data_IF_595260130458
#
_entry.id   IF_595260130458
#
_cell.length_a   1.000
_cell.length_b   1.000
_cell.length_c   1.000
_cell.angle_alpha   90.00
_cell.angle_beta   90.00
_cell.angle_gamma   90.00
#
_symmetry.space_group_name_H-M   'P 1'
#
loop_
_entity.id
_entity.type
_entity.pdbx_description
1 polymer ?
2 non-polymer ?
3 non-polymer ?
4 non-polymer ?
5 non-polymer ?
6 water ?
#
# COMPACT_ATOMS: atom_id res chain seq x y z
N UNK A 6 20.40 -19.47 -28.07
CA UNK A 6 20.93 -18.67 -26.92
C UNK A 6 21.51 -19.58 -25.85
N UNK A 7 22.77 -19.34 -25.50
CA UNK A 7 23.44 -20.16 -24.49
C UNK A 7 22.93 -19.78 -23.10
N UNK A 8 23.17 -20.67 -22.13
CA UNK A 8 22.76 -20.40 -20.76
C UNK A 8 23.49 -19.16 -20.27
N UNK A 9 24.75 -19.03 -20.65
CA UNK A 9 25.54 -17.89 -20.23
C UNK A 9 24.96 -16.59 -20.75
N UNK A 10 24.53 -16.59 -22.01
CA UNK A 10 23.97 -15.39 -22.61
C UNK A 10 22.60 -15.08 -22.02
N UNK A 11 21.81 -16.12 -21.81
CA UNK A 11 20.46 -15.96 -21.27
C UNK A 11 20.49 -15.43 -19.83
N UNK A 12 21.48 -15.86 -19.06
CA UNK A 12 21.63 -15.46 -17.67
C UNK A 12 21.80 -13.95 -17.53
N UNK A 13 22.66 -13.39 -18.38
CA UNK A 13 22.96 -11.97 -18.39
C UNK A 13 21.75 -11.18 -18.92
N UNK A 14 21.23 -11.63 -20.05
CA UNK A 14 20.10 -11.00 -20.73
C UNK A 14 18.86 -10.98 -19.84
N UNK A 15 18.65 -12.04 -19.07
CA UNK A 15 17.50 -12.12 -18.19
C UNK A 15 17.54 -10.98 -17.16
N UNK A 16 18.71 -10.75 -16.56
CA UNK A 16 18.80 -9.66 -15.59
C UNK A 16 18.53 -8.30 -16.25
N UNK A 17 19.00 -8.12 -17.46
CA UNK A 17 18.79 -6.86 -18.18
C UNK A 17 17.30 -6.63 -18.39
N UNK A 18 16.60 -7.68 -18.81
CA UNK A 18 15.15 -7.60 -19.04
C UNK A 18 14.38 -7.33 -17.75
N UNK A 19 14.72 -8.04 -16.67
CA UNK A 19 14.05 -7.82 -15.39
C UNK A 19 14.21 -6.35 -14.97
N UNK A 20 15.44 -5.87 -15.05
CA UNK A 20 15.75 -4.50 -14.68
C UNK A 20 14.93 -3.50 -15.48
N UNK A 21 14.91 -3.67 -16.80
CA UNK A 21 14.18 -2.78 -17.69
C UNK A 21 12.67 -2.90 -17.53
N UNK A 22 12.16 -4.13 -17.47
CA UNK A 22 10.72 -4.37 -17.31
C UNK A 22 10.21 -3.89 -15.96
N UNK A 23 11.01 -4.07 -14.90
CA UNK A 23 10.59 -3.63 -13.58
C UNK A 23 10.55 -2.11 -13.50
N UNK A 24 11.43 -1.46 -14.24
CA UNK A 24 11.44 0.00 -14.26
C UNK A 24 10.14 0.48 -14.93
N UNK A 25 9.76 -0.17 -16.03
CA UNK A 25 8.52 0.16 -16.74
C UNK A 25 7.32 -0.09 -15.85
N UNK A 26 7.37 -1.19 -15.09
CA UNK A 26 6.30 -1.56 -14.18
C UNK A 26 6.18 -0.52 -13.07
N UNK A 27 7.31 -0.02 -12.60
CA UNK A 27 7.34 1.00 -11.55
C UNK A 27 6.62 2.24 -12.06
N UNK A 28 6.94 2.64 -13.29
CA UNK A 28 6.34 3.83 -13.89
C UNK A 28 4.85 3.64 -14.12
N UNK A 29 4.47 2.48 -14.63
CA UNK A 29 3.09 2.15 -14.94
C UNK A 29 2.20 1.92 -13.72
N UNK A 30 2.67 1.09 -12.79
CA UNK A 30 1.89 0.74 -11.60
C UNK A 30 2.09 1.60 -10.37
N UNK A 31 3.32 2.03 -10.11
CA UNK A 31 3.60 2.83 -8.92
C UNK A 31 3.45 4.32 -9.15
N UNK A 32 3.87 4.79 -10.32
CA UNK A 32 3.75 6.21 -10.63
C UNK A 32 2.48 6.52 -11.40
N UNK A 33 1.80 5.48 -11.87
CA UNK A 33 0.59 5.69 -12.66
C UNK A 33 0.92 6.60 -13.84
N UNK A 34 2.12 6.43 -14.39
CA UNK A 34 2.56 7.24 -15.51
C UNK A 34 3.59 6.49 -16.35
N UNK A 35 3.12 5.61 -17.25
CA UNK A 35 4.04 4.85 -18.10
C UNK A 35 4.84 5.75 -19.04
N UNK A 36 6.06 5.35 -19.34
CA UNK A 36 6.90 6.14 -20.24
C UNK A 36 6.81 5.55 -21.66
N UNK A 37 6.82 4.23 -21.75
CA UNK A 37 6.75 3.57 -23.06
C UNK A 37 5.38 3.01 -23.36
N UNK A 38 5.13 2.76 -24.64
CA UNK A 38 3.87 2.19 -25.08
C UNK A 38 3.83 0.75 -24.61
N UNK A 39 2.63 0.24 -24.39
CA UNK A 39 2.48 -1.13 -23.91
C UNK A 39 3.17 -2.16 -24.78
N UNK A 40 3.11 -2.00 -26.10
CA UNK A 40 3.72 -2.99 -26.97
C UNK A 40 5.23 -3.12 -26.75
N UNK A 41 5.86 -2.08 -26.23
CA UNK A 41 7.30 -2.12 -25.96
C UNK A 41 7.53 -3.04 -24.77
N UNK A 42 6.70 -2.89 -23.74
CA UNK A 42 6.79 -3.72 -22.55
C UNK A 42 6.47 -5.17 -22.90
N UNK A 43 5.41 -5.38 -23.67
CA UNK A 43 4.96 -6.71 -24.07
C UNK A 43 6.00 -7.51 -24.82
N UNK A 44 6.71 -6.85 -25.73
CA UNK A 44 7.75 -7.53 -26.52
C UNK A 44 8.91 -7.97 -25.63
N UNK A 45 9.33 -7.08 -24.73
CA UNK A 45 10.42 -7.40 -23.83
C UNK A 45 9.98 -8.47 -22.83
N UNK A 46 8.73 -8.39 -22.39
CA UNK A 46 8.14 -9.36 -21.46
C UNK A 46 8.14 -10.74 -22.12
N UNK A 47 7.75 -10.78 -23.40
CA UNK A 47 7.72 -12.04 -24.14
C UNK A 47 9.13 -12.62 -24.28
N UNK A 48 10.11 -11.74 -24.52
CA UNK A 48 11.48 -12.20 -24.64
C UNK A 48 11.92 -12.87 -23.35
N UNK A 49 11.58 -12.26 -22.22
CA UNK A 49 11.95 -12.82 -20.91
C UNK A 49 11.24 -14.15 -20.65
N UNK A 50 9.96 -14.23 -21.01
CA UNK A 50 9.23 -15.48 -20.81
C UNK A 50 9.90 -16.60 -21.60
N UNK A 51 10.34 -16.30 -22.83
CA UNK A 51 10.99 -17.31 -23.65
C UNK A 51 12.26 -17.81 -22.98
N UNK A 52 13.03 -16.88 -22.40
CA UNK A 52 14.27 -17.25 -21.73
C UNK A 52 14.00 -18.09 -20.49
N UNK A 53 13.02 -17.69 -19.70
CA UNK A 53 12.67 -18.43 -18.49
C UNK A 53 12.09 -19.79 -18.81
N UNK A 54 11.38 -19.88 -19.94
CA UNK A 54 10.78 -21.15 -20.36
C UNK A 54 11.89 -22.12 -20.75
N UNK A 55 12.92 -21.59 -21.42
CA UNK A 55 14.05 -22.41 -21.83
C UNK A 55 14.93 -22.79 -20.64
N UNK A 56 15.19 -21.82 -19.76
CA UNK A 56 16.01 -22.08 -18.59
C UNK A 56 15.28 -21.65 -17.33
N UNK A 57 14.31 -22.46 -16.87
CA UNK A 57 13.53 -22.16 -15.67
C UNK A 57 14.37 -21.79 -14.44
N UNK A 58 15.63 -22.20 -14.43
CA UNK A 58 16.50 -21.91 -13.30
C UNK A 58 16.82 -20.41 -13.25
N UNK A 59 16.48 -19.69 -14.32
CA UNK A 59 16.73 -18.25 -14.37
C UNK A 59 15.59 -17.43 -13.78
N UNK A 60 14.47 -18.07 -13.48
CA UNK A 60 13.33 -17.39 -12.90
C UNK A 60 13.72 -16.91 -11.50
N UNK A 61 13.42 -15.66 -11.18
CA UNK A 61 13.75 -15.10 -9.88
C UNK A 61 12.51 -14.47 -9.24
N UNK A 62 12.54 -14.25 -7.92
CA UNK A 62 11.41 -13.64 -7.21
C UNK A 62 11.02 -12.26 -7.73
N UNK A 63 12.00 -11.50 -8.21
CA UNK A 63 11.71 -10.16 -8.71
C UNK A 63 11.44 -10.10 -10.21
N UNK A 64 11.30 -11.27 -10.84
CA UNK A 64 11.00 -11.29 -12.27
C UNK A 64 9.54 -10.94 -12.46
N UNK A 65 9.24 -9.97 -13.33
CA UNK A 65 7.85 -9.55 -13.59
C UNK A 65 6.91 -10.66 -14.04
N UNK A 66 7.45 -11.81 -14.43
CA UNK A 66 6.60 -12.91 -14.88
C UNK A 66 5.94 -13.60 -13.69
N UNK A 67 6.46 -13.36 -12.49
CA UNK A 67 5.92 -13.98 -11.29
C UNK A 67 4.67 -13.31 -10.77
N UNK A 68 4.31 -12.17 -11.34
CA UNK A 68 3.12 -11.44 -10.90
C UNK A 68 1.82 -12.23 -11.10
N UNK A 69 1.83 -13.16 -12.04
CA UNK A 69 0.64 -13.96 -12.32
C UNK A 69 0.34 -15.00 -11.24
N UNK A 70 1.27 -15.16 -10.29
CA UNK A 70 1.08 -16.11 -9.22
C UNK A 70 1.24 -17.56 -9.65
N UNK A 71 0.85 -18.46 -8.75
CA UNK A 71 0.97 -19.88 -9.05
C UNK A 71 0.82 -20.76 -7.83
N UNK A 72 1.35 -20.33 -6.69
CA UNK A 72 1.25 -21.11 -5.46
C UNK A 72 -0.18 -21.19 -4.95
N UNK A 73 -0.48 -22.30 -4.27
CA UNK A 73 -1.78 -22.50 -3.67
C UNK A 73 -1.45 -22.92 -2.24
N UNK A 74 -1.92 -22.17 -1.26
CA UNK A 74 -1.66 -22.49 0.13
C UNK A 74 -2.82 -23.28 0.74
N UNK A 75 -2.56 -23.95 1.85
CA UNK A 75 -3.59 -24.71 2.55
C UNK A 75 -4.18 -23.79 3.62
N UNK A 76 -3.43 -22.75 3.96
CA UNK A 76 -3.86 -21.79 4.97
C UNK A 76 -2.77 -20.77 5.17
N UNK A 77 -3.04 -19.75 5.99
CA UNK A 77 -2.08 -18.69 6.26
C UNK A 77 -1.40 -18.86 7.61
N UNK A 78 -0.09 -18.68 7.64
CA UNK A 78 0.65 -18.79 8.89
C UNK A 78 0.41 -17.48 9.65
N UNK A 79 0.54 -17.53 10.97
CA UNK A 79 0.37 -16.33 11.79
C UNK A 79 1.49 -15.35 11.45
N UNK A 80 1.18 -14.06 11.46
CA UNK A 80 2.16 -13.02 11.16
C UNK A 80 2.18 -12.00 12.29
N UNK A 81 3.11 -12.14 13.23
CA UNK A 81 3.22 -11.21 14.36
C UNK A 81 3.70 -9.83 13.94
N UNK A 82 3.23 -8.81 14.65
CA UNK A 82 3.64 -7.43 14.43
C UNK A 82 4.25 -7.01 15.77
N UNK A 83 5.55 -7.25 15.95
CA UNK A 83 6.20 -6.86 17.21
C UNK A 83 5.99 -5.39 17.48
N UNK A 84 5.93 -4.61 16.41
CA UNK A 84 5.62 -3.18 16.54
C UNK A 84 4.14 -3.24 16.13
N UNK A 85 3.23 -3.02 17.10
CA UNK A 85 1.78 -3.07 16.85
C UNK A 85 1.24 -2.18 15.75
N UNK A 86 0.15 -2.64 15.16
CA UNK A 86 -0.56 -1.88 14.13
C UNK A 86 -1.83 -1.41 14.85
N UNK A 87 -1.74 -0.21 15.42
CA UNK A 87 -2.85 0.38 16.14
C UNK A 87 -4.00 0.70 15.21
N UNK A 88 -5.14 1.03 15.80
CA UNK A 88 -6.29 1.42 15.01
C UNK A 88 -6.36 2.95 15.12
N UNK A 89 -7.32 3.57 14.46
CA UNK A 89 -7.45 5.02 14.50
C UNK A 89 -8.65 5.46 15.33
N UNK A 90 -8.47 6.57 16.03
CA UNK A 90 -9.56 7.15 16.81
C UNK A 90 -10.43 7.88 15.80
N UNK A 91 -11.74 7.90 16.03
CA UNK A 91 -12.68 8.52 15.11
C UNK A 91 -13.29 9.85 15.53
N UNK A 92 -13.55 10.68 14.52
CA UNK A 92 -14.18 11.98 14.71
C UNK A 92 -15.33 11.99 13.72
N UNK A 93 -16.45 12.62 14.06
CA UNK A 93 -17.59 12.62 13.15
C UNK A 93 -18.17 13.99 12.81
N UNK A 94 -17.61 15.03 13.38
CA UNK A 94 -18.12 16.38 13.12
C UNK A 94 -17.01 17.41 13.21
N UNK A 95 -17.29 18.61 12.71
CA UNK A 95 -16.31 19.68 12.76
C UNK A 95 -15.93 19.88 14.23
N UNK A 96 -16.91 19.66 15.11
CA UNK A 96 -16.72 19.77 16.54
C UNK A 96 -15.64 18.81 17.04
N UNK A 97 -15.80 17.53 16.72
CA UNK A 97 -14.83 16.51 17.14
C UNK A 97 -13.43 16.84 16.68
N UNK A 98 -13.31 17.35 15.47
CA UNK A 98 -12.02 17.70 14.88
C UNK A 98 -11.33 18.87 15.58
N UNK A 99 -12.10 19.91 15.89
CA UNK A 99 -11.53 21.05 16.57
C UNK A 99 -11.22 20.69 18.01
N UNK A 100 -12.01 19.77 18.56
CA UNK A 100 -11.80 19.29 19.92
C UNK A 100 -10.46 18.55 19.94
N UNK A 101 -10.23 17.74 18.91
CA UNK A 101 -8.99 16.97 18.80
C UNK A 101 -7.81 17.93 18.79
N UNK A 102 -7.91 18.98 17.96
CA UNK A 102 -6.85 19.97 17.87
C UNK A 102 -6.62 20.67 19.21
N UNK A 103 -7.70 20.96 19.92
CA UNK A 103 -7.56 21.62 21.20
C UNK A 103 -6.79 20.74 22.17
N UNK A 104 -7.11 19.45 22.19
CA UNK A 104 -6.44 18.49 23.07
C UNK A 104 -4.98 18.36 22.70
N UNK A 105 -4.68 18.40 21.40
CA UNK A 105 -3.31 18.31 20.94
C UNK A 105 -2.51 19.55 21.34
N UNK A 106 -3.11 20.72 21.19
CA UNK A 106 -2.42 21.95 21.58
C UNK A 106 -2.25 21.99 23.09
N UNK A 107 -3.27 21.52 23.82
CA UNK A 107 -3.18 21.50 25.27
C UNK A 107 -1.99 20.65 25.75
N UNK A 108 -1.79 19.50 25.12
CA UNK A 108 -0.69 18.60 25.48
C UNK A 108 0.69 19.07 25.02
N UNK A 109 0.78 19.56 23.79
CA UNK A 109 2.05 20.02 23.23
C UNK A 109 2.47 21.41 23.73
N UNK A 110 1.50 22.30 23.92
CA UNK A 110 1.81 23.63 24.40
C UNK A 110 2.09 24.67 23.33
N UNK A 111 1.69 24.38 22.10
CA UNK A 111 1.89 25.31 20.98
C UNK A 111 1.09 24.85 19.76
N UNK A 112 0.95 25.72 18.74
CA UNK A 112 0.19 25.31 17.54
C UNK A 112 0.95 24.18 16.86
N UNK A 113 0.23 23.24 16.27
CA UNK A 113 0.87 22.12 15.58
C UNK A 113 0.37 21.93 14.16
N UNK A 114 1.27 21.53 13.27
CA UNK A 114 0.94 21.30 11.87
C UNK A 114 0.43 19.86 11.73
N UNK A 115 -0.45 19.64 10.75
CA UNK A 115 -1.03 18.33 10.52
C UNK A 115 -0.87 17.88 9.07
N UNK A 116 -0.47 16.62 8.90
CA UNK A 116 -0.37 16.06 7.56
C UNK A 116 -1.72 15.38 7.36
N UNK A 117 -2.48 15.85 6.38
CA UNK A 117 -3.80 15.29 6.10
C UNK A 117 -3.76 14.36 4.88
N UNK A 118 -4.37 13.18 5.05
CA UNK A 118 -4.40 12.17 4.00
C UNK A 118 -5.80 11.60 3.85
N UNK A 119 -6.10 11.10 2.66
CA UNK A 119 -7.41 10.50 2.40
C UNK A 119 -7.46 9.13 3.07
N UNK A 120 -8.61 8.81 3.65
CA UNK A 120 -8.76 7.50 4.31
C UNK A 120 -9.26 6.50 3.28
N UNK A 121 -8.32 5.79 2.66
CA UNK A 121 -8.62 4.78 1.65
C UNK A 121 -9.42 3.63 2.25
N UNK A 122 -10.52 3.30 1.57
CA UNK A 122 -11.39 2.22 2.01
C UNK A 122 -10.81 0.88 1.58
N UNK A 123 -10.14 0.19 2.48
CA UNK A 123 -9.56 -1.09 2.11
C UNK A 123 -9.11 -1.89 3.32
N UNK A 124 -7.94 -2.52 3.18
CA UNK A 124 -7.36 -3.34 4.25
C UNK A 124 -5.93 -2.86 4.56
N UNK A 125 -5.60 -2.75 5.85
CA UNK A 125 -4.26 -2.32 6.25
C UNK A 125 -3.29 -3.51 6.13
N UNK A 126 -2.13 -3.26 5.52
CA UNK A 126 -1.13 -4.30 5.32
C UNK A 126 0.25 -3.83 5.79
N UNK A 127 1.14 -4.79 6.00
CA UNK A 127 2.50 -4.52 6.45
C UNK A 127 3.44 -5.28 5.51
N UNK A 128 4.42 -4.56 4.95
CA UNK A 128 5.36 -5.15 4.01
C UNK A 128 6.79 -5.07 4.53
N UNK A 129 7.43 -6.22 4.71
CA UNK A 129 8.80 -6.26 5.22
C UNK A 129 9.82 -6.53 4.12
N UNK A 130 10.89 -5.74 4.13
CA UNK A 130 11.97 -5.84 3.16
C UNK A 130 13.29 -6.02 3.88
N UNK A 131 14.12 -6.93 3.37
CA UNK A 131 15.44 -7.15 3.96
C UNK A 131 16.44 -7.03 2.82
N UNK A 132 17.31 -6.03 2.95
CA UNK A 132 18.32 -5.76 1.93
C UNK A 132 17.62 -5.49 0.60
N UNK A 133 16.49 -4.77 0.67
CA UNK A 133 15.75 -4.42 -0.53
C UNK A 133 14.82 -5.48 -1.09
N UNK A 134 14.89 -6.69 -0.55
CA UNK A 134 14.08 -7.83 -1.02
C UNK A 134 12.77 -8.00 -0.23
N UNK A 135 11.66 -8.18 -0.95
CA UNK A 135 10.37 -8.38 -0.31
C UNK A 135 10.42 -9.75 0.36
N UNK A 136 10.22 -9.79 1.67
CA UNK A 136 10.27 -11.07 2.38
C UNK A 136 8.99 -11.44 3.13
N UNK A 137 8.17 -10.46 3.50
CA UNK A 137 6.93 -10.80 4.18
C UNK A 137 5.82 -9.80 3.95
N UNK A 138 4.62 -10.33 3.71
CA UNK A 138 3.46 -9.49 3.50
C UNK A 138 2.46 -9.96 4.55
N UNK A 139 1.82 -9.02 5.26
CA UNK A 139 0.88 -9.40 6.29
C UNK A 139 -0.33 -8.48 6.43
N UNK A 140 -1.44 -9.05 6.88
CA UNK A 140 -2.66 -8.28 7.12
C UNK A 140 -2.50 -7.74 8.55
N UNK A 141 -3.27 -6.73 8.90
CA UNK A 141 -3.20 -6.15 10.23
C UNK A 141 -3.73 -7.14 11.28
N UNK A 142 -4.77 -7.88 10.93
CA UNK A 142 -5.35 -8.84 11.86
C UNK A 142 -5.93 -8.11 13.06
N UNK A 143 -5.51 -8.51 14.26
CA UNK A 143 -5.99 -7.89 15.49
C UNK A 143 -5.04 -6.81 15.99
N UNK A 144 -4.02 -6.49 15.20
CA UNK A 144 -3.07 -5.46 15.60
C UNK A 144 -1.72 -5.97 16.05
N UNK A 145 -1.68 -7.16 16.64
CA UNK A 145 -0.43 -7.74 17.09
C UNK A 145 -0.13 -9.04 16.34
N UNK A 146 -1.18 -9.62 15.77
CA UNK A 146 -1.04 -10.85 14.99
C UNK A 146 -1.99 -10.80 13.80
N UNK A 147 -1.43 -10.92 12.60
CA UNK A 147 -2.24 -10.92 11.39
C UNK A 147 -1.98 -12.22 10.64
N UNK A 148 -2.29 -12.24 9.36
CA UNK A 148 -2.07 -13.43 8.53
C UNK A 148 -0.91 -13.18 7.57
N UNK A 149 -0.11 -14.22 7.35
CA UNK A 149 1.02 -14.09 6.43
C UNK A 149 0.52 -14.30 4.99
N UNK A 150 0.28 -13.20 4.30
CA UNK A 150 -0.22 -13.24 2.92
C UNK A 150 0.84 -12.81 1.90
N UNK A 151 2.10 -13.15 2.20
CA UNK A 151 3.23 -12.82 1.36
C UNK A 151 3.05 -13.24 -0.10
N UNK A 152 2.62 -14.48 -0.32
CA UNK A 152 2.45 -14.99 -1.67
C UNK A 152 1.40 -14.23 -2.46
N UNK A 153 0.30 -13.88 -1.81
CA UNK A 153 -0.75 -13.12 -2.48
C UNK A 153 -0.25 -11.72 -2.85
N UNK A 154 0.44 -11.05 -1.94
CA UNK A 154 0.94 -9.71 -2.21
C UNK A 154 2.01 -9.66 -3.31
N UNK A 155 2.60 -10.81 -3.62
CA UNK A 155 3.60 -10.87 -4.69
C UNK A 155 2.91 -10.59 -6.01
N UNK A 156 1.60 -10.82 -6.06
CA UNK A 156 0.84 -10.60 -7.30
C UNK A 156 0.26 -9.19 -7.40
N UNK A 157 0.35 -8.41 -6.34
CA UNK A 157 -0.18 -7.05 -6.34
C UNK A 157 0.88 -6.19 -7.04
N UNK A 158 0.56 -5.81 -8.27
CA UNK A 158 1.44 -5.07 -9.16
C UNK A 158 2.19 -3.85 -8.63
N UNK A 159 1.58 -3.08 -7.72
CA UNK A 159 2.24 -1.89 -7.19
C UNK A 159 3.18 -2.20 -6.02
N UNK A 160 3.20 -3.47 -5.58
CA UNK A 160 4.08 -3.90 -4.49
C UNK A 160 5.45 -4.29 -5.08
N UNK A 161 6.51 -3.51 -4.80
CA UNK A 161 7.82 -3.85 -5.34
C UNK A 161 8.42 -5.12 -4.76
N UNK A 162 8.99 -5.98 -5.62
CA UNK A 162 9.61 -7.22 -5.16
C UNK A 162 11.05 -6.94 -4.73
N UNK A 163 11.64 -5.89 -5.30
CA UNK A 163 13.00 -5.49 -4.96
C UNK A 163 13.05 -3.96 -5.02
N UNK A 164 13.47 -3.35 -3.92
CA UNK A 164 13.59 -1.89 -3.87
C UNK A 164 14.90 -1.55 -4.55
N UNK A 165 15.01 -0.32 -5.04
CA UNK A 165 16.24 0.12 -5.72
C UNK A 165 17.40 0.13 -4.73
N UNK A 166 17.16 0.66 -3.54
CA UNK A 166 18.18 0.70 -2.49
C UNK A 166 18.00 -0.55 -1.64
N UNK A 167 19.10 -1.26 -1.33
CA UNK A 167 19.06 -2.48 -0.53
C UNK A 167 18.78 -2.21 0.95
N UNK A 168 17.69 -1.49 1.24
CA UNK A 168 17.38 -1.19 2.62
C UNK A 168 16.44 -2.20 3.28
N UNK A 169 16.57 -2.30 4.59
CA UNK A 169 15.74 -3.21 5.37
C UNK A 169 14.77 -2.34 6.16
N UNK A 170 13.50 -2.44 5.82
CA UNK A 170 12.47 -1.64 6.46
C UNK A 170 11.13 -2.37 6.35
N UNK A 171 10.19 -2.02 7.21
CA UNK A 171 8.86 -2.60 7.16
C UNK A 171 7.89 -1.44 7.03
N UNK A 172 7.24 -1.33 5.87
CA UNK A 172 6.32 -0.24 5.65
C UNK A 172 4.88 -0.74 5.72
N UNK A 173 3.97 0.17 6.04
CA UNK A 173 2.57 -0.19 6.18
C UNK A 173 1.67 0.78 5.44
N UNK A 174 0.52 0.29 5.00
CA UNK A 174 -0.40 1.13 4.27
C UNK A 174 -1.67 0.38 3.97
N UNK A 175 -2.41 0.86 2.98
CA UNK A 175 -3.67 0.24 2.60
C UNK A 175 -3.62 -0.51 1.27
N UNK A 176 -4.27 -1.67 1.24
CA UNK A 176 -4.40 -2.45 0.02
C UNK A 176 -5.90 -2.28 -0.28
N UNK A 177 -6.23 -1.93 -1.52
CA UNK A 177 -7.63 -1.71 -1.88
C UNK A 177 -7.93 -2.14 -3.31
N UNK A 178 -9.21 -2.08 -3.68
CA UNK A 178 -9.62 -2.44 -5.04
C UNK A 178 -10.29 -1.21 -5.66
N UNK A 179 -9.71 -0.67 -6.75
CA UNK A 179 -10.29 0.51 -7.40
C UNK A 179 -11.75 0.28 -7.78
N UNK A 180 -12.54 1.35 -7.85
CA UNK A 180 -13.96 1.25 -8.19
C UNK A 180 -14.25 0.42 -9.45
N UNK A 181 -13.55 0.71 -10.54
CA UNK A 181 -13.76 -0.03 -11.78
C UNK A 181 -13.57 -1.53 -11.63
N UNK A 182 -12.52 -1.92 -10.94
CA UNK A 182 -12.23 -3.33 -10.74
C UNK A 182 -13.29 -3.97 -9.86
N UNK A 183 -13.75 -3.21 -8.87
CA UNK A 183 -14.79 -3.70 -7.95
C UNK A 183 -16.06 -4.00 -8.77
N UNK A 184 -16.45 -3.04 -9.61
CA UNK A 184 -17.62 -3.18 -10.47
C UNK A 184 -17.52 -4.40 -11.39
N UNK A 185 -16.40 -4.50 -12.11
CA UNK A 185 -16.17 -5.63 -13.02
C UNK A 185 -16.19 -6.97 -12.27
N UNK A 186 -15.56 -7.02 -11.11
CA UNK A 186 -15.52 -8.25 -10.32
C UNK A 186 -16.92 -8.71 -9.92
N UNK A 187 -17.75 -7.78 -9.45
CA UNK A 187 -19.10 -8.15 -9.07
C UNK A 187 -19.91 -8.68 -10.25
N UNK A 188 -19.70 -8.10 -11.43
CA UNK A 188 -20.42 -8.55 -12.62
C UNK A 188 -20.00 -9.98 -12.92
N UNK A 189 -18.70 -10.23 -12.78
CA UNK A 189 -18.13 -11.54 -13.01
C UNK A 189 -18.77 -12.54 -12.04
N UNK A 190 -18.89 -12.16 -10.78
CA UNK A 190 -19.49 -13.03 -9.78
C UNK A 190 -20.98 -13.27 -10.08
N UNK A 191 -21.67 -12.23 -10.54
CA UNK A 191 -23.08 -12.36 -10.90
C UNK A 191 -23.21 -13.35 -12.05
N UNK A 192 -22.26 -13.28 -12.99
CA UNK A 192 -22.26 -14.17 -14.14
C UNK A 192 -22.00 -15.63 -13.74
N UNK A 193 -21.30 -15.82 -12.64
CA UNK A 193 -20.98 -17.16 -12.18
C UNK A 193 -21.79 -17.64 -10.98
N UNK A 194 -22.95 -17.01 -10.75
CA UNK A 194 -23.81 -17.40 -9.64
C UNK A 194 -23.26 -17.22 -8.25
N UNK A 195 -22.26 -16.35 -8.11
CA UNK A 195 -21.64 -16.09 -6.82
C UNK A 195 -22.23 -14.86 -6.12
N UNK A 196 -21.99 -14.78 -4.82
CA UNK A 196 -22.45 -13.63 -4.04
C UNK A 196 -21.52 -12.46 -4.33
N UNK A 197 -22.09 -11.29 -4.56
CA UNK A 197 -21.28 -10.11 -4.85
C UNK A 197 -20.69 -9.57 -3.55
N UNK A 198 -19.68 -8.72 -3.68
CA UNK A 198 -19.07 -8.10 -2.51
C UNK A 198 -19.87 -6.84 -2.25
N UNK A 199 -20.22 -6.59 -0.99
CA UNK A 199 -21.02 -5.43 -0.61
C UNK A 199 -20.34 -4.10 -0.87
N UNK A 200 -19.01 -4.10 -0.85
CA UNK A 200 -18.24 -2.88 -1.07
C UNK A 200 -16.79 -3.23 -1.39
N UNK A 201 -16.02 -2.23 -1.89
CA UNK A 201 -14.60 -2.43 -2.23
C UNK A 201 -13.74 -2.95 -1.08
N UNK A 202 -14.06 -2.53 0.15
CA UNK A 202 -13.29 -2.97 1.32
C UNK A 202 -13.40 -4.49 1.44
N UNK A 203 -14.63 -4.99 1.37
CA UNK A 203 -14.89 -6.42 1.48
C UNK A 203 -14.28 -7.18 0.30
N UNK A 204 -14.31 -6.58 -0.88
CA UNK A 204 -13.75 -7.21 -2.07
C UNK A 204 -12.24 -7.38 -1.91
N UNK A 205 -11.60 -6.33 -1.38
CA UNK A 205 -10.16 -6.37 -1.15
C UNK A 205 -9.81 -7.40 -0.07
N UNK A 206 -10.54 -7.38 1.04
CA UNK A 206 -10.30 -8.32 2.14
C UNK A 206 -10.55 -9.76 1.70
N UNK A 207 -11.62 -9.98 0.95
CA UNK A 207 -11.93 -11.31 0.49
C UNK A 207 -10.91 -11.82 -0.50
N UNK A 208 -10.38 -10.93 -1.34
CA UNK A 208 -9.38 -11.30 -2.32
C UNK A 208 -8.07 -11.72 -1.63
N UNK A 209 -7.66 -10.99 -0.60
CA UNK A 209 -6.41 -11.31 0.09
C UNK A 209 -6.54 -12.55 1.00
N UNK A 210 -7.76 -13.07 1.09
CA UNK A 210 -8.04 -14.26 1.90
C UNK A 210 -7.98 -15.52 1.03
N UNK A 211 -7.94 -15.33 -0.30
CA UNK A 211 -7.89 -16.45 -1.23
C UNK A 211 -6.54 -17.17 -1.10
N UNK A 212 -6.59 -18.49 -1.12
CA UNK A 212 -5.40 -19.32 -0.96
C UNK A 212 -4.66 -19.56 -2.28
N UNK A 213 -5.37 -19.45 -3.40
CA UNK A 213 -4.78 -19.65 -4.72
C UNK A 213 -4.33 -18.30 -5.26
N UNK A 214 -3.02 -18.07 -5.24
CA UNK A 214 -2.45 -16.81 -5.71
C UNK A 214 -2.80 -16.46 -7.16
N UNK A 215 -3.09 -17.46 -7.98
CA UNK A 215 -3.43 -17.19 -9.37
C UNK A 215 -4.73 -16.43 -9.49
N UNK A 216 -5.63 -16.62 -8.52
CA UNK A 216 -6.92 -15.92 -8.50
C UNK A 216 -6.69 -14.50 -8.03
N UNK A 217 -5.89 -14.36 -6.98
CA UNK A 217 -5.58 -13.04 -6.44
C UNK A 217 -4.92 -12.15 -7.49
N UNK A 218 -4.00 -12.71 -8.27
CA UNK A 218 -3.29 -11.94 -9.30
C UNK A 218 -4.26 -11.29 -10.28
N UNK A 219 -5.44 -11.87 -10.41
CA UNK A 219 -6.45 -11.34 -11.32
C UNK A 219 -7.42 -10.36 -10.67
N UNK A 220 -7.33 -10.16 -9.36
CA UNK A 220 -8.24 -9.27 -8.65
C UNK A 220 -7.95 -7.77 -8.79
N UNK A 221 -6.83 -7.44 -9.41
CA UNK A 221 -6.47 -6.04 -9.61
C UNK A 221 -6.44 -5.19 -8.33
N UNK A 222 -5.75 -5.68 -7.30
CA UNK A 222 -5.63 -4.94 -6.05
C UNK A 222 -4.53 -3.88 -6.22
N UNK A 223 -4.60 -2.79 -5.45
CA UNK A 223 -3.58 -1.76 -5.53
C UNK A 223 -3.22 -1.29 -4.13
N UNK A 224 -2.24 -0.40 -4.01
CA UNK A 224 -1.82 0.06 -2.70
C UNK A 224 -1.47 1.54 -2.60
N UNK A 225 -1.42 2.01 -1.35
CA UNK A 225 -1.04 3.37 -0.97
C UNK A 225 -0.36 3.18 0.39
N UNK A 226 0.96 3.36 0.44
CA UNK A 226 1.70 3.19 1.68
C UNK A 226 1.77 4.51 2.43
N UNK A 227 1.63 4.49 3.76
CA UNK A 227 1.68 5.74 4.52
C UNK A 227 2.47 5.75 5.82
N UNK A 228 3.11 4.64 6.20
CA UNK A 228 3.91 4.63 7.42
C UNK A 228 4.99 3.57 7.45
N UNK A 229 5.84 3.64 8.47
CA UNK A 229 6.92 2.67 8.64
C UNK A 229 6.86 2.08 10.05
N UNK A 230 7.07 0.77 10.16
CA UNK A 230 7.07 0.10 11.46
C UNK A 230 8.26 0.61 12.28
N UNK A 231 9.44 0.66 11.66
CA UNK A 231 10.64 1.15 12.34
C UNK A 231 11.34 2.15 11.44
N UNK A 232 11.36 3.41 11.87
CA UNK A 232 11.97 4.50 11.12
C UNK A 232 13.50 4.49 11.19
N UNK A 233 14.06 3.46 11.82
CA UNK A 233 15.51 3.37 11.95
C UNK A 233 16.27 3.60 10.64
N UNK A 234 16.03 2.79 9.60
CA UNK A 234 16.71 2.92 8.30
C UNK A 234 16.46 4.24 7.55
N UNK A 235 15.31 4.85 7.79
CA UNK A 235 14.95 6.09 7.11
C UNK A 235 15.23 7.42 7.79
N UNK A 236 15.28 8.47 6.98
CA UNK A 236 15.60 9.80 7.45
C UNK A 236 14.46 10.74 7.80
N UNK A 237 13.24 10.45 7.33
CA UNK A 237 12.10 11.32 7.61
C UNK A 237 11.91 11.66 9.10
N UNK A 238 11.54 12.92 9.37
CA UNK A 238 11.31 13.37 10.75
C UNK A 238 9.87 13.83 10.92
N UNK A 239 9.14 13.88 9.82
CA UNK A 239 7.73 14.28 9.83
C UNK A 239 6.97 13.34 8.90
N UNK A 240 5.66 13.24 9.10
CA UNK A 240 4.84 12.37 8.27
C UNK A 240 4.88 12.78 6.79
N UNK A 241 4.84 14.09 6.54
CA UNK A 241 4.89 14.60 5.18
C UNK A 241 6.18 14.14 4.49
N UNK A 242 7.28 14.18 5.24
CA UNK A 242 8.59 13.75 4.73
C UNK A 242 8.58 12.24 4.52
N UNK A 243 7.90 11.53 5.42
CA UNK A 243 7.83 10.08 5.34
C UNK A 243 7.14 9.65 4.04
N UNK A 244 6.07 10.36 3.67
CA UNK A 244 5.33 10.03 2.46
C UNK A 244 6.22 10.21 1.24
N UNK A 245 6.99 11.29 1.24
CA UNK A 245 7.89 11.59 0.14
C UNK A 245 9.00 10.54 0.08
N UNK A 246 9.51 10.14 1.25
CA UNK A 246 10.58 9.16 1.33
C UNK A 246 10.13 7.75 0.92
N UNK A 247 8.89 7.40 1.26
CA UNK A 247 8.32 6.11 0.89
C UNK A 247 8.25 6.04 -0.62
N UNK A 248 7.87 7.17 -1.22
CA UNK A 248 7.79 7.27 -2.66
C UNK A 248 9.20 7.11 -3.23
N UNK A 249 10.16 7.83 -2.65
CA UNK A 249 11.54 7.79 -3.10
C UNK A 249 12.11 6.38 -3.15
N UNK A 250 11.84 5.57 -2.12
CA UNK A 250 12.39 4.23 -2.10
C UNK A 250 11.64 3.23 -2.99
N UNK A 251 10.51 3.64 -3.57
CA UNK A 251 9.79 2.75 -4.47
C UNK A 251 8.34 2.38 -4.21
N UNK A 252 7.73 2.92 -3.16
CA UNK A 252 6.34 2.57 -2.88
C UNK A 252 5.33 3.54 -3.48
N UNK A 253 4.10 3.07 -3.66
CA UNK A 253 3.05 3.91 -4.20
C UNK A 253 2.44 4.65 -3.02
N UNK A 254 2.33 5.97 -3.15
CA UNK A 254 1.76 6.79 -2.11
C UNK A 254 0.61 7.59 -2.71
N UNK A 255 -0.31 8.04 -1.87
CA UNK A 255 -1.44 8.81 -2.38
C UNK A 255 -1.01 10.26 -2.57
N UNK A 256 -1.21 10.81 -3.79
CA UNK A 256 -0.83 12.18 -4.14
C UNK A 256 -1.68 13.30 -3.56
N UNK A 257 -2.83 12.97 -2.99
CA UNK A 257 -3.74 14.00 -2.46
C UNK A 257 -3.46 14.54 -1.05
N UNK A 258 -2.34 14.14 -0.45
CA UNK A 258 -2.00 14.61 0.90
C UNK A 258 -1.72 16.10 0.91
N UNK A 259 -1.81 16.69 2.10
CA UNK A 259 -1.55 18.10 2.24
C UNK A 259 -1.12 18.42 3.67
N UNK A 260 -0.06 19.21 3.80
CA UNK A 260 0.43 19.61 5.10
C UNK A 260 -0.34 20.88 5.46
N UNK A 261 -1.04 20.86 6.58
CA UNK A 261 -1.83 22.00 7.02
C UNK A 261 -1.27 22.59 8.30
N UNK A 262 -1.06 23.91 8.31
CA UNK A 262 -0.50 24.58 9.48
C UNK A 262 -1.50 24.92 10.57
N UNK A 263 -2.79 24.86 10.23
CA UNK A 263 -3.83 25.15 11.21
C UNK A 263 -4.96 24.15 11.09
N UNK A 264 -5.81 24.12 12.11
CA UNK A 264 -6.96 23.21 12.13
C UNK A 264 -8.00 23.73 11.15
N UNK A 265 -7.91 25.00 10.82
CA UNK A 265 -8.85 25.60 9.88
C UNK A 265 -8.49 25.13 8.48
N UNK A 266 -7.20 25.04 8.21
CA UNK A 266 -6.74 24.55 6.91
C UNK A 266 -7.12 23.08 6.83
N UNK A 267 -7.07 22.40 7.98
CA UNK A 267 -7.43 20.98 8.04
C UNK A 267 -8.89 20.82 7.66
N UNK A 268 -9.75 21.69 8.21
CA UNK A 268 -11.16 21.61 7.91
C UNK A 268 -11.44 21.96 6.46
N UNK A 269 -10.64 22.86 5.90
CA UNK A 269 -10.83 23.25 4.51
C UNK A 269 -10.48 22.05 3.62
N UNK A 270 -9.48 21.29 4.04
CA UNK A 270 -9.05 20.10 3.32
C UNK A 270 -10.20 19.09 3.31
N UNK A 271 -10.76 18.86 4.49
CA UNK A 271 -11.86 17.92 4.63
C UNK A 271 -13.01 18.27 3.68
N UNK A 272 -13.39 19.55 3.65
CA UNK A 272 -14.47 20.00 2.77
C UNK A 272 -14.11 19.83 1.30
N UNK A 273 -12.86 20.16 0.96
CA UNK A 273 -12.39 20.04 -0.40
C UNK A 273 -12.56 18.63 -0.94
N UNK A 274 -12.08 17.65 -0.18
CA UNK A 274 -12.17 16.27 -0.63
C UNK A 274 -13.50 15.61 -0.35
N UNK A 275 -14.35 16.28 0.41
CA UNK A 275 -15.68 15.74 0.68
C UNK A 275 -16.47 15.94 -0.61
N UNK A 276 -16.13 16.98 -1.35
CA UNK A 276 -16.81 17.27 -2.61
C UNK A 276 -16.15 16.52 -3.77
N UNK A 277 -14.83 16.38 -3.71
CA UNK A 277 -14.09 15.68 -4.75
C UNK A 277 -14.25 14.16 -4.65
N UNK A 278 -14.81 13.73 -3.53
CA UNK A 278 -15.01 12.32 -3.24
C UNK A 278 -15.44 11.43 -4.41
N UNK A 279 -16.62 11.69 -4.94
CA UNK A 279 -17.16 10.91 -6.05
C UNK A 279 -16.28 10.84 -7.28
N UNK A 280 -15.36 11.78 -7.44
CA UNK A 280 -14.51 11.82 -8.63
C UNK A 280 -13.24 10.97 -8.59
N UNK A 281 -12.89 10.44 -7.42
CA UNK A 281 -11.68 9.62 -7.30
C UNK A 281 -11.93 8.21 -7.81
N UNK A 282 -10.91 7.56 -8.37
CA UNK A 282 -11.05 6.20 -8.90
C UNK A 282 -11.16 5.14 -7.79
N UNK A 283 -11.04 5.58 -6.54
CA UNK A 283 -11.12 4.70 -5.39
C UNK A 283 -12.03 5.32 -4.33
N UNK A 284 -12.60 4.48 -3.47
CA UNK A 284 -13.47 4.98 -2.42
C UNK A 284 -12.69 5.33 -1.16
N UNK A 285 -13.17 6.35 -0.46
CA UNK A 285 -12.56 6.80 0.79
C UNK A 285 -13.72 6.97 1.76
N UNK A 286 -13.50 6.67 3.04
CA UNK A 286 -14.58 6.83 4.00
C UNK A 286 -14.31 7.98 4.96
N UNK A 287 -13.28 8.76 4.66
CA UNK A 287 -12.95 9.89 5.50
C UNK A 287 -11.59 10.49 5.21
N UNK A 288 -11.08 11.22 6.21
CA UNK A 288 -9.79 11.89 6.13
C UNK A 288 -9.01 11.52 7.39
N UNK A 289 -7.73 11.25 7.25
CA UNK A 289 -6.91 10.94 8.42
C UNK A 289 -6.03 12.15 8.69
N UNK A 290 -6.12 12.68 9.90
CA UNK A 290 -5.36 13.86 10.30
C UNK A 290 -4.24 13.41 11.24
N UNK A 291 -2.99 13.68 10.85
CA UNK A 291 -1.84 13.27 11.64
C UNK A 291 -0.93 14.40 12.07
N UNK A 292 -0.55 14.41 13.34
CA UNK A 292 0.40 15.42 13.83
C UNK A 292 1.61 15.16 12.94
N UNK A 293 2.08 16.21 12.27
CA UNK A 293 3.20 16.05 11.35
C UNK A 293 4.56 15.70 11.96
N UNK A 294 4.97 16.44 12.97
CA UNK A 294 6.27 16.18 13.60
C UNK A 294 6.34 14.87 14.39
N UNK A 295 7.27 13.99 14.01
CA UNK A 295 7.43 12.72 14.73
C UNK A 295 7.78 12.95 16.20
N UNK A 296 8.53 14.02 16.49
CA UNK A 296 8.91 14.31 17.87
C UNK A 296 7.66 14.59 18.71
N UNK A 297 6.67 15.23 18.08
CA UNK A 297 5.42 15.54 18.77
C UNK A 297 4.52 14.31 18.87
N UNK A 298 4.58 13.43 17.87
CA UNK A 298 3.78 12.20 17.90
C UNK A 298 4.26 11.38 19.09
N UNK A 299 5.57 11.32 19.28
CA UNK A 299 6.18 10.56 20.37
C UNK A 299 5.73 11.11 21.71
N UNK A 300 5.70 12.43 21.82
CA UNK A 300 5.29 13.12 23.02
C UNK A 300 3.85 12.79 23.40
N UNK A 301 2.96 12.76 22.40
CA UNK A 301 1.55 12.46 22.62
C UNK A 301 1.30 11.00 22.98
N UNK A 302 2.07 10.09 22.37
CA UNK A 302 1.92 8.67 22.66
C UNK A 302 0.66 8.00 22.15
N UNK A 303 0.34 6.86 22.75
CA UNK A 303 -0.83 6.08 22.36
C UNK A 303 -1.71 5.69 23.53
N UNK A 304 -3.01 5.56 23.26
CA UNK A 304 -3.94 5.07 24.28
C UNK A 304 -3.80 3.57 24.04
N UNK A 305 -4.64 2.76 24.66
CA UNK A 305 -4.55 1.32 24.41
C UNK A 305 -4.97 1.02 22.96
N UNK A 306 -5.99 1.73 22.48
CA UNK A 306 -6.53 1.51 21.14
C UNK A 306 -5.84 2.19 19.96
N UNK A 307 -5.36 3.41 20.16
CA UNK A 307 -4.80 4.15 19.04
C UNK A 307 -3.87 5.26 19.44
N UNK A 308 -3.21 5.87 18.45
CA UNK A 308 -2.31 6.97 18.80
C UNK A 308 -3.14 8.20 19.19
N UNK A 309 -2.58 9.05 20.06
CA UNK A 309 -3.26 10.28 20.45
C UNK A 309 -2.93 11.36 19.44
N UNK A 310 -1.95 11.09 18.58
CA UNK A 310 -1.51 12.05 17.57
C UNK A 310 -2.17 11.97 16.20
N UNK A 311 -3.31 11.29 16.11
CA UNK A 311 -4.02 11.18 14.84
C UNK A 311 -5.49 10.95 15.09
N UNK A 312 -6.31 11.31 14.13
CA UNK A 312 -7.74 11.11 14.23
C UNK A 312 -8.30 10.96 12.82
N UNK A 313 -9.28 10.10 12.66
CA UNK A 313 -9.90 9.88 11.36
C UNK A 313 -11.27 10.54 11.33
N UNK A 314 -11.42 11.54 10.47
CA UNK A 314 -12.72 12.18 10.34
C UNK A 314 -13.52 11.27 9.40
N UNK A 315 -14.59 10.69 9.92
CA UNK A 315 -15.44 9.77 9.16
C UNK A 315 -16.58 10.49 8.46
N UNK A 316 -16.72 10.24 7.16
CA UNK A 316 -17.79 10.85 6.38
C UNK A 316 -19.13 10.29 6.85
N UNK A 317 -20.14 11.17 7.00
CA UNK A 317 -21.46 10.72 7.46
C UNK A 317 -22.09 9.71 6.52
X LIG B 1 -8.46 1.91 8.21
X LIG B 1 -9.58 0.77 8.54
X LIG B 1 -7.22 1.15 8.01
X LIG B 1 -8.82 2.59 7.14
X LIG B 1 -8.38 2.67 9.43
X LIG C 1 7.76 -13.61 11.28
X LIG C 1 6.34 -13.77 10.51
X LIG C 1 7.75 -14.64 12.30
X LIG C 1 8.74 -13.75 10.43
X LIG C 1 7.66 -12.31 11.93
X LIG D 1 -14.40 -16.48 -3.69
X LIG D 1 -15.60 -16.03 -2.68
X LIG D 1 -13.34 -16.94 -2.81
X LIG D 1 -14.83 -17.41 -4.50
X LIG D 1 -14.00 -15.25 -4.32
X LIG E 1 11.34 7.44 -11.44
X LIG E 1 10.46 7.56 -10.08
X LIG E 1 12.13 6.25 -11.28
X LIG E 1 10.56 7.39 -12.48
X LIG E 1 12.19 8.60 -11.37
X LIG F 1 2.70 -8.01 -17.11
X LIG F 1 1.48 -7.32 -16.63
X LIG F 1 1.65 -6.35 -15.53
X LIG F 1 0.43 -8.38 -16.10
X LIG F 1 0.75 -6.69 -17.91
X LIG F 1 -0.68 -6.31 -17.86
X LIG F 1 -0.93 -5.13 -18.79
X LIG F 1 -0.24 -3.94 -18.32
X LIG F 1 -0.48 -5.28 -20.27
X LIG F 1 -1.48 -4.74 -21.17
X LIG F 1 0.81 -4.53 -20.31
X LIG F 1 1.18 -4.08 -21.61
X LIG F 1 0.55 -3.40 -19.41
X LIG F 1 1.78 -2.81 -18.83
X LIG F 1 2.40 -1.71 -19.43
X LIG F 1 3.56 -1.21 -18.87
X LIG F 1 4.22 -0.01 -19.56
X LIG F 1 5.23 0.40 -19.06
X LIG F 1 3.70 0.54 -20.63
X LIG F 1 4.15 -1.80 -17.66
X LIG F 1 3.49 -2.92 -17.07
X LIG F 1 2.29 -3.45 -17.64
X LIG G 1 -3.52 6.48 7.46
X LIG G 1 -5.34 4.37 7.46
X LIG G 1 -3.59 4.07 10.80
X LIG G 1 -3.58 5.66 8.55
X LIG G 1 -0.37 4.95 11.38
X LIG G 1 -1.76 5.45 11.80
X LIG G 1 -2.75 5.13 10.68
X LIG G 1 -4.47 3.78 9.79
X LIG G 1 -4.49 4.58 8.60
X LIG G 1 -1.70 6.97 12.05
X LIG G 1 -6.16 4.94 5.16
X LIG G 1 -5.38 1.75 11.06
X LIG G 1 -4.26 0.71 10.96
X LIG G 1 -2.78 0.77 10.72
X LIG G 1 -0.96 0.98 9.58
X LIG G 1 -1.76 0.64 11.62
X LIG G 1 -4.34 6.29 6.35
X LIG G 1 -5.27 5.21 6.33
X LIG G 1 -2.74 5.93 9.56
X LIG G 1 -4.20 7.18 5.28
X LIG G 1 -2.15 4.77 13.14
X LIG G 1 -5.89 5.43 4.06
X LIG G 1 -7.23 4.11 5.40
X LIG G 1 -5.34 2.68 9.92
X LIG G 1 -2.27 0.98 9.43
X LIG G 1 -0.60 0.77 10.88
X LIG H 1 -4.09 14.29 22.62
X LIG H 1 -3.66 14.22 23.99
X LIG H 1 -5.42 13.56 22.40
X LIG H 1 -6.46 13.89 23.36
X LIG H 1 -5.96 13.67 20.97
X LIG H 1 -6.88 12.60 20.77
X LIG I 1 2.17 1.97 12.90
X LIG I 1 1.74 0.84 12.12
X LIG I 1 1.01 2.45 13.78
X LIG I 1 0.38 1.39 14.52
X LIG I 1 1.21 3.66 14.70
X LIG I 1 2.34 3.45 15.56
#
# INVERSE_FOLDING_TARGET
MEQQPLTLTAATTRAQELRKQLNQYSHEYYVKDQPSVEDYVYDRLYKELVDIETEFPDLITPDSPTQRVGGKVLSGFEKAPHDIPMYSLNDGFSKEDIFAFDERVRKAIGKPVAYCCELKIDGLAISLRYENGVFVRGATRGDGTVGENITENLRTVRSVPMRLTEPISVEVRGECYMPKQSFVALNEEREENGQDIFANPRNAAAGSLRQLDTKIVAKRNLNTFLYTVADFGPMKAKTQFEALEELSAIGFRTNPERQLCQSIDEVWAYIEEYHEKRSTLPYEIDGIVIKVNEFALQDELGFTVKAPRWAIAYKFPPEEAETVLEHHHHHH
SO4 S O1 O2 O3 O4
SO4 S O1 O2 O3 O4
SO4 S O1 O2 O3 O4
SO4 S O1 O2 O3 O4
NMN O3P P O1P O2P O5R C5R C4R O4R C3R O3R C2R O2R C1R N1 C2 C3 C7 O7 N7 C4 C5 C6
3BA N1 C3 N2 C4 C9 C8 C7 C6 C5 C10 C12 C13 C14 C15 C16 C17 C1 C2 N3 N4 C11 O1 N5 N6 N7 N8
GOL C1 O1 C2 O2 C3 O3
GOL C1 O1 C2 O2 C3 O3
#
